data_IF_431612702564
#
_entry.id   IF_431612702564
#
_cell.length_a   1.000
_cell.length_b   1.000
_cell.length_c   1.000
_cell.angle_alpha   90.00
_cell.angle_beta   90.00
_cell.angle_gamma   90.00
#
_symmetry.space_group_name_H-M   'P 1'
#
loop_
_entity.id
_entity.type
_entity.pdbx_description
1 polymer ?
#
# COMPACT_ATOMS: atom_id res chain seq x y z
N UNK A 1 -8.27 12.56 -22.14
CA UNK A 1 -6.89 12.39 -21.61
C UNK A 1 -5.73 13.39 -21.68
N UNK A 2 -5.17 13.52 -20.41
CA UNK A 2 -3.97 14.21 -20.19
C UNK A 2 -2.80 14.16 -20.91
N UNK A 3 -1.97 15.26 -20.94
CA UNK A 3 -0.72 14.95 -21.42
C UNK A 3 0.39 14.68 -20.22
N UNK A 4 0.35 13.92 -19.64
CA UNK A 4 1.13 13.86 -18.48
C UNK A 4 2.24 12.65 -18.71
N UNK A 5 3.11 12.89 -17.87
CA UNK A 5 4.17 12.17 -18.27
C UNK A 5 4.21 10.28 -18.30
N UNK A 6 3.20 9.98 -17.25
CA UNK A 6 2.36 8.74 -17.81
C UNK A 6 2.00 8.23 -19.23
N UNK A 7 1.38 9.49 -20.18
CA UNK A 7 1.26 9.35 -21.50
C UNK A 7 2.18 9.32 -21.89
N UNK A 8 3.03 9.80 -21.74
CA UNK A 8 4.31 9.84 -22.66
C UNK A 8 4.47 11.43 -23.31
N UNK A 9 3.51 12.16 -22.71
CA UNK A 9 3.65 13.79 -23.03
C UNK A 9 3.16 13.52 -24.56
N UNK A 10 1.74 12.66 -24.93
CA UNK A 10 1.50 12.60 -26.32
C UNK A 10 1.95 12.38 -27.20
N UNK A 11 3.38 11.95 -27.08
CA UNK A 11 3.92 11.09 -28.32
C UNK A 11 3.30 9.98 -29.22
N UNK A 12 2.63 9.08 -28.27
CA UNK A 12 1.63 8.06 -28.47
C UNK A 12 0.17 7.92 -28.14
N UNK A 13 -0.23 9.26 -28.07
CA UNK A 13 -1.55 9.36 -28.45
C UNK A 13 -2.68 8.73 -29.11
N UNK A 14 -2.37 7.55 -29.62
CA UNK A 14 -2.29 6.63 -30.44
C UNK A 14 -3.63 6.19 -30.69
N UNK A 15 -4.67 5.87 -30.73
CA UNK A 15 -5.77 5.02 -31.08
C UNK A 15 -6.55 4.05 -30.25
N UNK A 16 -7.56 3.95 -30.08
CA UNK A 16 -8.39 2.97 -29.19
C UNK A 16 -7.75 2.15 -28.62
N UNK A 17 -6.93 1.46 -29.63
CA UNK A 17 -6.37 -0.17 -29.48
C UNK A 17 -5.14 -0.08 -28.32
N UNK A 18 -4.13 0.68 -28.73
CA UNK A 18 -3.30 1.27 -27.65
C UNK A 18 -3.56 1.61 -26.14
N UNK A 19 -4.82 2.22 -25.74
CA UNK A 19 -5.33 3.08 -24.89
C UNK A 19 -6.10 1.38 -23.90
N UNK A 20 -6.79 0.32 -24.85
CA UNK A 20 -7.46 -0.61 -24.26
C UNK A 20 -5.84 -2.24 -23.99
N UNK A 21 -5.06 -1.84 -24.98
CA UNK A 21 -3.42 -2.96 -24.61
C UNK A 21 -3.28 -2.28 -23.54
N UNK A 22 -2.75 -0.79 -23.08
CA UNK A 22 -2.07 -0.43 -22.20
C UNK A 22 -3.04 -0.09 -20.65
N UNK A 23 -4.35 -0.10 -21.06
CA UNK A 23 -4.81 -0.37 -20.08
C UNK A 23 -5.10 -1.39 -18.94
N UNK A 24 -4.64 -2.62 -19.98
CA UNK A 24 -4.68 -4.05 -19.70
C UNK A 24 -3.75 -4.65 -18.90
N UNK A 25 -2.29 -3.54 -19.20
CA UNK A 25 -1.50 -4.03 -18.30
C UNK A 25 -0.95 -3.04 -17.10
N UNK A 26 -1.64 -2.31 -16.68
CA UNK A 26 -1.96 -1.43 -15.61
C UNK A 26 -2.54 -2.28 -13.99
N UNK A 27 -1.15 -2.43 -13.26
CA UNK A 27 -2.08 -3.15 -12.11
C UNK A 27 -2.61 -2.13 -11.06
N UNK A 28 -3.44 -2.31 -10.38
CA UNK A 28 -4.04 -1.60 -9.69
C UNK A 28 -3.94 -2.09 -8.41
N UNK A 29 -3.62 -1.46 -7.41
CA UNK A 29 -3.34 -1.57 -5.97
C UNK A 29 -4.56 -0.61 -5.03
N UNK A 30 -5.39 -1.29 -4.35
CA UNK A 30 -5.60 -0.51 -3.61
C UNK A 30 -5.52 -0.14 -2.08
N UNK A 31 -5.99 1.01 -1.20
CA UNK A 31 -5.04 1.49 0.13
C UNK A 31 -6.11 0.97 1.17
N UNK A 32 -6.13 0.39 1.86
CA UNK A 32 -6.73 -0.08 2.93
C UNK A 32 -6.34 0.57 4.11
N UNK A 33 -6.73 1.98 4.80
CA UNK A 33 -6.36 2.80 5.38
C UNK A 33 -7.31 3.37 5.85
N UNK A 34 -8.58 3.05 6.64
CA UNK A 34 -9.89 3.29 7.15
C UNK A 34 -11.21 2.28 7.96
N UNK A 35 -11.60 2.41 8.53
CA UNK A 35 -12.59 1.96 9.27
C UNK A 35 -13.92 1.35 7.76
N UNK A 36 -14.23 2.06 7.17
CA UNK A 36 -14.93 1.93 6.15
C UNK A 36 -14.25 0.74 4.75
N UNK A 37 -13.12 1.49 4.83
CA UNK A 37 -12.14 0.32 4.03
C UNK A 37 -11.86 -1.04 4.46
N UNK A 38 -11.66 -1.05 5.66
CA UNK A 38 -11.99 -2.33 5.93
C UNK A 38 -13.31 -3.07 6.45
N UNK A 39 -13.98 -2.55 6.85
CA UNK A 39 -15.28 -2.96 6.48
C UNK A 39 -15.78 -3.36 4.90
N UNK A 40 -15.31 -3.18 4.42
CA UNK A 40 -15.92 -3.35 2.70
C UNK A 40 -14.79 -3.93 1.85
N UNK A 41 -13.36 -4.28 3.02
CA UNK A 41 -12.10 -5.11 1.90
C UNK A 41 -12.28 -6.49 1.53
N UNK A 42 -13.55 -7.01 1.55
CA UNK A 42 -14.05 -8.03 0.63
C UNK A 42 -14.53 -8.13 -0.04
N UNK A 43 -15.53 -6.82 -0.89
CA UNK A 43 -16.01 -6.32 -1.53
C UNK A 43 -15.29 -5.75 -2.16
N UNK A 44 -13.96 -4.87 -1.84
CA UNK A 44 -12.95 -4.09 -2.62
C UNK A 44 -12.11 -5.57 -3.77
N UNK A 45 -11.46 -6.32 -2.53
CA UNK A 45 -10.45 -7.22 -2.90
C UNK A 45 -11.40 -8.33 -4.24
N UNK A 46 -12.45 -8.19 -4.15
CA UNK A 46 -13.56 -8.88 -5.05
C UNK A 46 -13.14 -8.11 -6.95
N UNK A 47 -12.81 -7.10 -6.57
CA UNK A 47 -12.57 -5.82 -7.99
C UNK A 47 -11.48 -6.87 -8.90
N UNK A 48 -11.35 -6.00 -9.91
CA UNK A 48 -10.28 -7.06 -10.91
C UNK A 48 -9.44 -5.85 -10.55
N UNK A 49 -8.35 -6.02 -9.16
CA UNK A 49 -6.88 -5.95 -8.79
C UNK A 49 -6.42 -6.16 -8.13
N UNK A 50 -4.85 -5.66 -8.43
CA UNK A 50 -3.82 -7.00 -8.51
C UNK A 50 -3.54 -7.29 -6.97
N UNK A 51 -3.97 -6.34 -5.89
CA UNK A 51 -3.32 -6.30 -4.84
C UNK A 51 -3.62 -5.01 -3.83
N UNK A 52 -3.49 -4.83 -2.50
CA UNK A 52 -3.79 -3.80 -1.81
C UNK A 52 -1.75 -3.59 -0.99
N UNK A 53 -2.43 -2.01 -0.42
CA UNK A 53 -1.68 -1.78 0.94
C UNK A 53 -1.92 -1.29 2.14
N UNK A 54 -1.83 -1.68 3.27
CA UNK A 54 -2.27 -1.00 4.35
C UNK A 54 -1.27 -0.11 4.24
N UNK A 55 -2.03 1.23 5.02
CA UNK A 55 -1.68 2.46 5.10
C UNK A 55 -1.67 2.20 7.05
N UNK A 56 -0.63 2.36 7.68
CA UNK A 56 -0.56 2.17 8.94
C UNK A 56 -1.35 3.02 9.81
N UNK A 57 -0.46 4.50 10.05
CA UNK A 57 -0.69 5.33 10.12
C UNK A 57 -2.07 5.92 10.17
N UNK A 58 -2.79 6.29 8.73
CA UNK A 58 -4.58 6.42 8.73
C UNK A 58 -5.26 5.45 9.29
N UNK A 59 -4.72 4.04 8.91
CA UNK A 59 -5.77 2.90 9.84
C UNK A 59 -5.78 3.03 11.29
N UNK A 60 -4.78 3.26 12.02
CA UNK A 60 -4.28 3.15 13.09
C UNK A 60 -5.19 4.61 13.92
N UNK A 61 -5.50 5.58 13.41
CA UNK A 61 -6.03 7.20 13.29
C UNK A 61 -7.21 6.67 13.17
N UNK A 62 -8.16 6.13 11.66
CA UNK A 62 -9.24 5.70 11.86
C UNK A 62 -9.97 4.72 13.05
N UNK A 63 -8.79 3.43 13.84
CA UNK A 63 -9.24 3.16 14.78
C UNK A 63 -9.12 4.09 16.29
N UNK A 64 -8.93 5.11 16.26
CA UNK A 64 -8.91 6.23 17.32
C UNK A 64 -7.53 6.10 17.93
N UNK A 65 -6.86 5.18 17.42
CA UNK A 65 -5.34 4.85 18.37
C UNK A 65 -4.18 5.66 17.60
N UNK A 66 -4.00 6.86 16.78
CA UNK A 66 -3.09 7.41 15.83
C UNK A 66 -1.74 7.09 15.98
N UNK A 67 -1.11 6.42 15.07
CA UNK A 67 0.23 6.37 15.35
C UNK A 67 0.89 4.68 15.93
N UNK A 68 0.06 3.87 16.34
CA UNK A 68 -0.09 2.35 17.85
C UNK A 68 -0.45 1.33 16.86
N UNK A 69 0.53 0.81 16.59
CA UNK A 69 0.17 -0.03 15.89
C UNK A 69 0.30 -2.24 16.62
N UNK A 70 0.60 -1.79 17.87
CA UNK A 70 0.33 -2.97 18.46
C UNK A 70 -0.71 -3.00 19.70
N UNK A 71 -1.91 -2.26 19.17
CA UNK A 71 -3.29 -2.72 20.10
C UNK A 71 -4.00 -3.99 19.20
N UNK A 72 -4.88 -4.48 20.03
CA UNK A 72 -5.90 -5.46 19.74
C UNK A 72 -6.70 -5.33 18.48
N UNK A 73 -7.00 -4.05 18.33
CA UNK A 73 -8.27 -3.48 17.43
C UNK A 73 -7.21 -3.34 15.88
N UNK A 74 -5.91 -2.65 16.22
CA UNK A 74 -5.19 -2.66 14.99
C UNK A 74 -4.58 -4.51 14.32
N UNK A 75 -4.41 -4.93 15.57
CA UNK A 75 -3.83 -6.58 15.11
C UNK A 75 -5.41 -7.28 14.45
N UNK A 76 -6.00 -7.31 14.69
CA UNK A 76 -7.41 -7.68 14.44
C UNK A 76 -8.13 -7.08 13.08
N UNK A 77 -7.91 -6.20 12.82
CA UNK A 77 -8.48 -5.46 11.66
C UNK A 77 -7.06 -5.98 10.38
N UNK A 78 -6.02 -5.67 10.69
CA UNK A 78 -4.98 -6.56 9.75
C UNK A 78 -5.24 -7.97 9.53
N UNK A 79 -5.45 -8.58 10.66
CA UNK A 79 -6.10 -10.24 10.04
C UNK A 79 -6.72 -10.30 9.30
N UNK A 80 -7.73 -9.46 9.38
CA UNK A 80 -9.11 -9.38 8.54
C UNK A 80 -8.66 -9.17 7.49
N UNK A 81 -7.92 -8.40 6.82
CA UNK A 81 -7.71 -7.65 5.75
C UNK A 81 -7.29 -8.62 5.17
N UNK A 82 -5.55 -9.45 5.87
CA UNK A 82 -5.09 -10.42 5.14
C UNK A 82 -5.70 -11.54 4.69
N UNK A 83 -6.64 -11.73 5.84
CA UNK A 83 -7.61 -13.00 5.73
C UNK A 83 -8.13 -13.08 4.18
N UNK A 84 -8.95 -11.78 4.08
CA UNK A 84 -9.82 -11.04 3.09
C UNK A 84 -9.09 -11.38 1.61
N UNK A 85 -8.07 -10.96 1.88
CA UNK A 85 -7.50 -10.89 0.94
C UNK A 85 -6.51 -12.33 0.35
N UNK A 86 -5.99 -13.00 0.75
CA UNK A 86 -5.60 -14.52 0.43
C UNK A 86 -6.95 -14.94 -0.16
N UNK A 87 -8.51 -15.17 0.10
CA UNK A 87 -9.02 -15.32 -0.46
C UNK A 87 -9.44 -15.33 -1.73
N UNK A 88 -9.31 -14.11 -2.14
CA UNK A 88 -8.94 -13.39 -3.00
C UNK A 88 -8.10 -13.57 -3.84
N UNK A 89 -6.93 -14.62 -3.48
CA UNK A 89 -5.41 -14.39 -4.18
C UNK A 89 -4.73 -13.14 -5.00
N UNK A 90 -4.87 -12.11 -3.76
CA UNK A 90 -4.48 -11.06 -4.21
C UNK A 90 -3.63 -10.59 -3.65
N UNK A 91 -2.34 -10.00 -4.21
CA UNK A 91 -0.90 -9.51 -3.55
C UNK A 91 -1.32 -8.60 -2.11
N UNK A 92 -0.67 -8.87 -1.08
CA UNK A 92 -0.56 -8.28 0.39
C UNK A 92 0.74 -7.56 0.82
N UNK A 93 0.28 -6.00 0.19
CA UNK A 93 1.10 -5.09 0.65
C UNK A 93 0.99 -4.38 2.15
N UNK A 94 1.82 -3.99 2.81
CA UNK A 94 2.09 -3.06 4.00
C UNK A 94 3.31 -2.08 3.74
N UNK A 95 3.04 -0.75 3.96
CA UNK A 95 3.22 0.37 3.80
C UNK A 95 4.49 0.72 5.32
N UNK A 96 5.71 0.22 5.25
CA UNK A 96 6.29 0.25 6.71
C UNK A 96 7.08 1.45 6.49
N UNK A 97 6.82 2.71 6.60
CA UNK A 97 6.92 4.30 6.65
C UNK A 97 8.61 4.77 7.53
N UNK A 98 8.53 4.09 8.78
CA UNK A 98 9.69 3.87 9.20
C UNK A 98 10.90 2.93 8.67
N UNK A 99 12.33 3.33 8.50
CA UNK A 99 12.73 2.56 7.63
C UNK A 99 13.86 1.19 8.47
N UNK A 100 12.71 0.79 9.18
CA UNK A 100 13.20 -0.67 9.95
C UNK A 100 13.83 -1.75 9.37
N UNK A 101 14.54 -1.53 9.10
CA UNK A 101 14.87 -3.19 8.32
C UNK A 101 14.77 -4.68 9.03
N UNK A 102 14.94 -4.60 10.16
CA UNK A 102 13.98 -5.85 10.91
C UNK A 102 12.67 -5.74 11.12
N UNK A 103 11.66 -5.30 10.86
CA UNK A 103 11.08 -5.25 10.46
C UNK A 103 9.89 -5.88 9.27
N UNK A 104 10.73 -5.81 7.64
CA UNK A 104 10.55 -6.75 6.99
C UNK A 104 10.60 -7.80 7.22
N UNK A 105 11.47 -8.46 7.75
CA UNK A 105 10.84 -10.12 8.09
C UNK A 105 10.14 -10.13 8.94
N UNK A 106 9.76 -9.41 9.75
CA UNK A 106 8.00 -9.90 10.96
C UNK A 106 6.97 -9.87 9.69
N UNK A 107 7.05 -8.85 8.78
CA UNK A 107 5.84 -8.51 7.97
C UNK A 107 6.17 -9.89 6.74
N UNK A 108 7.33 -9.83 6.65
CA UNK A 108 7.18 -11.19 5.54
C UNK A 108 6.12 -12.45 6.37
N UNK A 109 7.12 -12.22 7.39
CA UNK A 109 6.69 -14.25 8.55
C UNK A 109 5.00 -13.56 8.45
N UNK A 110 4.43 -12.32 8.61
CA UNK A 110 2.99 -12.41 8.61
C UNK A 110 2.28 -12.62 7.08
N UNK A 111 3.03 -12.83 6.31
CA UNK A 111 2.31 -13.10 4.97
C UNK A 111 2.13 -11.86 4.17
N UNK A 112 2.81 -10.70 4.04
CA UNK A 112 2.78 -9.60 3.14
C UNK A 112 3.88 -9.89 2.17
N UNK A 113 3.65 -9.60 0.83
CA UNK A 113 4.16 -9.91 -0.29
C UNK A 113 4.83 -8.90 -1.13
N UNK A 114 4.40 -7.97 -0.63
CA UNK A 114 5.24 -6.42 -1.00
C UNK A 114 5.31 -5.33 0.41
N UNK A 115 6.22 -4.50 0.49
CA UNK A 115 6.41 -3.58 1.45
C UNK A 115 6.71 -2.78 1.16
N UNK A 116 5.93 -1.21 0.71
CA UNK A 116 6.46 -0.32 0.62
C UNK A 116 7.58 0.06 1.64
N UNK A 117 8.85 0.47 1.14
CA UNK A 117 10.02 0.78 2.56
C UNK A 117 10.01 2.05 2.54
N UNK A 118 9.82 3.06 3.29
CA UNK A 118 9.60 4.32 3.63
C UNK A 118 8.91 5.19 2.51
N UNK A 119 9.34 6.22 3.05
CA UNK A 119 9.30 7.56 1.97
C UNK A 119 10.21 8.58 1.89
N UNK A 120 10.27 8.97 0.43
CA UNK A 120 11.54 9.75 0.10
C UNK A 120 12.13 10.75 1.03
N UNK A 121 11.11 11.88 1.65
CA UNK A 121 11.61 12.99 2.37
C UNK A 121 11.67 12.56 4.16
N UNK A 122 11.32 10.64 4.20
CA UNK A 122 11.67 10.28 5.35
C UNK A 122 13.11 9.83 5.73
N UNK A 123 13.93 9.56 4.09
CA UNK A 123 14.49 8.72 3.86
C UNK A 123 15.89 10.20 4.11
N UNK A 124 15.41 10.81 3.77
CA UNK A 124 15.88 12.10 3.31
C UNK A 124 16.62 12.92 4.56
N UNK A 125 15.42 12.93 5.67
CA UNK A 125 15.65 13.09 7.15
C UNK A 125 16.66 12.76 7.75
N UNK A 126 16.15 10.91 7.68
CA UNK A 126 17.08 9.95 8.41
C UNK A 126 18.91 10.73 8.05
N UNK A 127 19.38 10.74 6.88
CA UNK A 127 20.02 10.59 5.84
C UNK A 127 20.57 11.86 6.57
N UNK A 128 20.20 12.83 6.44
CA UNK A 128 20.25 14.16 6.90
C UNK A 128 20.88 14.28 8.36
N UNK A 129 20.19 14.04 9.23
CA UNK A 129 20.81 13.37 10.97
C UNK A 129 21.98 12.97 11.03
N UNK A 130 22.69 12.13 10.43
CA UNK A 130 23.45 10.70 10.54
C UNK A 130 24.86 11.63 11.08
N UNK A 131 25.24 12.93 10.50
CA UNK A 131 26.48 13.89 10.94
C UNK A 131 26.32 14.26 12.50
N UNK A 132 24.99 14.38 13.20
CA UNK A 132 24.93 14.99 14.29
C UNK A 132 23.99 14.06 15.28
N UNK A 133 24.21 12.74 14.87
CA UNK A 133 23.77 11.73 16.07
C UNK A 133 24.75 10.87 16.47
N UNK A 134 24.89 11.65 17.85
CA UNK A 134 26.18 11.15 18.81
C UNK A 134 26.21 9.82 19.08
#
# INVERSE_FOLDING_TARGET
MGLARAQGYGENLQKQDYILDKAAKIEIYAQIESMKGLKNCKEIFSQNINGYFIGPYDLSASLNNPGVFDTDEFNEAEAKILSAAKQENIKCGYHLVEPEISQIQLLQAKGYDMIAFSVDIRMLDIGARLPFVK
#
